data_IF_633736548362
#
_entry.id   IF_633736548362
#
_cell.length_a   1.000
_cell.length_b   1.000
_cell.length_c   1.000
_cell.angle_alpha   90.00
_cell.angle_beta   90.00
_cell.angle_gamma   90.00
#
_symmetry.space_group_name_H-M   'P 1'
#
loop_
_entity.id
_entity.type
_entity.pdbx_description
1 polymer ?
#
# COMPACT_ATOMS: atom_id res chain seq x y z
N UNK A 1 11.10 -42.14 -14.85
CA UNK A 1 10.01 -41.87 -15.74
C UNK A 1 9.06 -40.88 -15.05
N UNK A 2 9.26 -39.63 -14.57
CA UNK A 2 8.20 -38.78 -14.07
C UNK A 2 8.41 -37.55 -13.57
N UNK A 3 10.07 -37.40 -14.27
CA UNK A 3 9.66 -35.66 -13.64
C UNK A 3 9.61 -34.22 -14.98
N UNK A 4 9.18 -34.90 -15.72
CA UNK A 4 8.85 -34.24 -16.39
C UNK A 4 7.32 -33.24 -16.58
N UNK A 5 6.38 -34.18 -15.86
CA UNK A 5 5.31 -33.72 -15.66
C UNK A 5 4.90 -32.38 -14.63
N UNK A 6 5.86 -31.73 -13.85
CA UNK A 6 5.67 -30.91 -12.97
C UNK A 6 6.42 -29.90 -13.82
N UNK A 7 7.68 -29.86 -14.83
CA UNK A 7 7.80 -28.86 -15.54
C UNK A 7 6.66 -28.09 -16.22
N UNK A 8 5.81 -28.94 -16.94
CA UNK A 8 4.88 -28.43 -17.66
C UNK A 8 3.85 -27.91 -17.36
N UNK A 9 3.10 -27.91 -16.57
CA UNK A 9 2.18 -27.27 -15.25
C UNK A 9 2.63 -25.74 -15.06
N UNK A 10 4.28 -25.81 -14.43
CA UNK A 10 4.63 -24.43 -14.17
C UNK A 10 4.62 -23.30 -15.65
N UNK A 11 4.90 -23.82 -16.79
CA UNK A 11 5.12 -23.32 -17.74
C UNK A 11 3.91 -23.17 -18.39
N UNK A 12 2.87 -23.69 -18.36
CA UNK A 12 1.00 -23.50 -18.42
C UNK A 12 0.80 -22.28 -17.77
N UNK A 13 0.99 -22.22 -16.14
CA UNK A 13 0.52 -21.16 -15.50
C UNK A 13 1.12 -19.99 -15.61
N UNK A 14 2.37 -19.90 -16.29
CA UNK A 14 3.34 -18.58 -16.77
C UNK A 14 3.07 -18.36 -18.20
N UNK A 15 2.43 -19.01 -19.19
CA UNK A 15 2.04 -18.96 -20.58
C UNK A 15 0.64 -18.02 -20.09
N UNK A 16 0.13 -17.86 -19.62
CA UNK A 16 -1.16 -17.06 -19.31
C UNK A 16 -1.06 -15.74 -18.85
N UNK A 17 0.14 -15.42 -18.22
CA UNK A 17 0.42 -13.83 -17.97
C UNK A 17 1.17 -13.86 -19.62
N UNK A 18 1.12 -12.79 -20.38
CA UNK A 18 2.07 -12.75 -21.56
C UNK A 18 3.13 -11.83 -21.26
N UNK A 19 3.98 -12.56 -20.74
CA UNK A 19 5.54 -12.24 -20.55
C UNK A 19 6.18 -13.07 -21.88
N UNK A 20 7.19 -12.56 -22.58
CA UNK A 20 7.52 -13.35 -23.89
C UNK A 20 8.13 -14.15 -23.12
N UNK A 21 8.20 -15.57 -23.55
CA UNK A 21 8.95 -16.63 -23.67
C UNK A 21 9.57 -17.16 -24.41
N UNK A 22 10.81 -17.23 -24.64
CA UNK A 22 11.78 -17.98 -25.52
C UNK A 22 12.70 -18.82 -24.78
N UNK A 23 12.29 -20.48 -24.88
CA UNK A 23 13.19 -21.47 -24.91
C UNK A 23 14.27 -21.20 -24.59
N UNK A 24 15.24 -22.27 -23.50
CA UNK A 24 16.02 -23.11 -23.76
C UNK A 24 16.58 -24.20 -22.77
N UNK A 25 17.06 -25.47 -23.18
CA UNK A 25 16.89 -26.62 -22.45
C UNK A 25 17.90 -26.73 -21.43
N UNK A 26 18.09 -27.67 -20.33
CA UNK A 26 19.14 -27.70 -19.14
C UNK A 26 20.03 -28.87 -20.12
N UNK A 27 21.51 -28.85 -20.19
CA UNK A 27 22.31 -29.33 -19.66
C UNK A 27 22.95 -29.48 -18.51
N UNK A 28 23.24 -30.71 -17.77
CA UNK A 28 23.66 -30.65 -15.94
C UNK A 28 25.12 -30.18 -16.07
N UNK A 29 25.30 -29.55 -14.71
CA UNK A 29 25.98 -28.75 -14.13
C UNK A 29 26.68 -29.49 -13.05
N UNK A 30 27.83 -30.02 -12.90
CA UNK A 30 28.49 -30.78 -11.82
C UNK A 30 29.01 -30.00 -10.63
N UNK A 31 29.39 -30.66 -9.68
CA UNK A 31 30.18 -30.12 -8.63
C UNK A 31 31.39 -28.97 -8.67
N UNK A 32 32.15 -29.47 -9.58
CA UNK A 32 33.62 -28.99 -9.90
C UNK A 32 33.78 -27.45 -10.90
N UNK A 33 32.02 -27.40 -11.43
CA UNK A 33 31.65 -25.35 -11.72
C UNK A 33 31.69 -24.98 -11.07
N UNK A 34 32.18 -25.06 -9.55
CA UNK A 34 31.99 -23.82 -8.62
C UNK A 34 32.99 -23.07 -8.11
N UNK A 35 34.10 -23.69 -8.46
CA UNK A 35 35.64 -23.29 -8.03
C UNK A 35 36.06 -22.15 -9.14
N UNK A 36 35.45 -22.47 -10.48
CA UNK A 36 35.81 -21.15 -11.94
C UNK A 36 35.00 -20.36 -11.55
N UNK A 37 33.73 -20.54 -11.07
CA UNK A 37 32.53 -19.37 -11.05
C UNK A 37 33.21 -17.94 -10.26
N UNK A 38 34.00 -18.60 -9.06
CA UNK A 38 34.80 -17.33 -8.41
C UNK A 38 36.14 -16.53 -9.07
N UNK A 39 36.89 -17.22 -10.16
CA UNK A 39 37.76 -16.50 -10.45
C UNK A 39 37.14 -15.48 -12.08
N UNK A 40 36.04 -15.36 -12.43
CA UNK A 40 35.61 -15.20 -13.81
C UNK A 40 34.67 -13.73 -13.13
N UNK A 41 34.71 -13.21 -11.84
CA UNK A 41 33.98 -12.17 -11.71
C UNK A 41 34.84 -10.94 -11.83
N UNK A 42 36.16 -10.83 -12.34
CA UNK A 42 37.25 -9.86 -12.35
C UNK A 42 36.75 -9.46 -14.00
N UNK A 43 36.41 -10.10 -14.77
CA UNK A 43 36.42 -9.62 -16.51
C UNK A 43 35.56 -9.23 -17.04
N UNK A 44 34.55 -7.88 -17.09
CA UNK A 44 33.79 -7.38 -18.30
C UNK A 44 33.45 -8.65 -19.39
N UNK A 45 31.97 -8.87 -18.90
CA UNK A 45 30.70 -8.79 -19.82
C UNK A 45 29.42 -8.73 -19.21
N UNK A 46 28.95 -7.34 -19.33
CA UNK A 46 28.24 -6.79 -18.42
C UNK A 46 27.27 -6.30 -18.78
N UNK A 47 25.94 -7.13 -18.95
CA UNK A 47 24.68 -6.61 -19.36
C UNK A 47 23.84 -8.05 -19.49
N UNK A 48 23.70 -8.47 -20.33
CA UNK A 48 22.90 -9.96 -20.80
C UNK A 48 23.02 -10.97 -19.55
N UNK A 49 24.26 -11.64 -19.84
CA UNK A 49 24.83 -12.81 -18.47
C UNK A 49 24.12 -12.26 -17.51
N UNK A 50 24.16 -11.14 -16.94
CA UNK A 50 23.88 -10.54 -15.42
C UNK A 50 22.32 -10.71 -15.60
N UNK A 51 21.20 -10.33 -16.42
CA UNK A 51 20.04 -10.71 -16.12
C UNK A 51 19.64 -11.79 -16.15
N UNK A 52 20.22 -13.13 -17.02
CA UNK A 52 19.84 -14.22 -16.96
C UNK A 52 20.25 -15.28 -15.41
N UNK A 53 21.45 -14.94 -14.55
CA UNK A 53 22.11 -15.55 -13.92
C UNK A 53 21.24 -14.76 -12.78
N UNK A 54 20.78 -13.49 -12.46
CA UNK A 54 19.55 -12.92 -11.79
C UNK A 54 18.76 -13.73 -11.63
N UNK A 55 17.96 -13.46 -12.67
CA UNK A 55 16.61 -14.57 -12.87
C UNK A 55 16.62 -15.85 -12.13
N UNK A 56 17.93 -16.47 -12.47
CA UNK A 56 18.10 -18.10 -12.12
C UNK A 56 18.33 -17.99 -10.34
N UNK A 57 19.15 -17.11 -10.36
CA UNK A 57 19.28 -17.10 -9.02
C UNK A 57 18.07 -16.58 -8.03
N UNK A 58 17.49 -15.49 -8.49
CA UNK A 58 15.98 -15.52 -8.17
C UNK A 58 14.99 -16.54 -7.57
N UNK A 59 14.75 -17.34 -9.25
CA UNK A 59 13.97 -18.63 -8.83
C UNK A 59 14.45 -19.41 -8.27
N UNK A 60 15.87 -19.67 -7.62
CA UNK A 60 16.55 -20.63 -7.00
C UNK A 60 16.28 -20.34 -5.59
N UNK A 61 16.71 -19.31 -5.56
CA UNK A 61 16.05 -18.66 -3.76
C UNK A 61 14.57 -19.04 -3.65
N UNK A 62 14.27 -18.67 -4.90
CA UNK A 62 12.45 -18.58 -4.55
C UNK A 62 12.00 -20.31 -3.89
N UNK A 63 12.58 -20.98 -5.17
CA UNK A 63 12.26 -22.25 -5.41
C UNK A 63 13.08 -23.60 -3.54
N UNK A 64 13.78 -22.66 -3.00
CA UNK A 64 14.74 -23.74 -1.70
C UNK A 64 15.78 -24.06 -2.06
N UNK A 65 16.54 -23.21 -2.98
CA UNK A 65 18.10 -23.63 -3.41
C UNK A 65 18.93 -23.08 -1.90
N UNK A 66 18.26 -22.62 -1.22
CA UNK A 66 18.68 -22.18 0.43
C UNK A 66 18.25 -23.18 1.21
N UNK A 67 19.38 -24.71 1.22
CA UNK A 67 19.28 -25.35 2.80
C UNK A 67 18.83 -24.93 3.51
N UNK A 68 18.14 -23.75 4.10
CA UNK A 68 17.86 -23.67 5.44
C UNK A 68 18.04 -25.04 5.85
N UNK A 69 18.38 -24.74 7.21
CA UNK A 69 17.87 -26.21 8.17
C UNK A 69 16.51 -25.80 8.76
N UNK A 70 15.42 -26.21 8.16
CA UNK A 70 14.43 -26.06 8.62
C UNK A 70 13.87 -26.95 9.61
N UNK A 71 13.68 -26.23 11.05
CA UNK A 71 13.44 -26.78 12.15
C UNK A 71 11.98 -27.39 11.56
N UNK A 72 11.18 -28.68 11.66
CA UNK A 72 10.31 -28.89 11.62
C UNK A 72 9.37 -28.87 12.21
N UNK A 73 8.98 -27.19 12.29
CA UNK A 73 7.60 -27.17 12.59
C UNK A 73 6.38 -27.46 12.28
N UNK A 74 6.29 -28.95 12.39
CA UNK A 74 4.58 -29.34 11.80
C UNK A 74 3.60 -28.19 11.58
N UNK A 75 2.85 -27.83 10.44
CA UNK A 75 1.73 -26.66 10.96
C UNK A 75 0.96 -27.57 10.79
N UNK A 76 -0.18 -28.26 11.90
CA UNK A 76 -1.01 -28.80 12.65
C UNK A 76 -2.60 -28.31 11.95
N UNK A 77 -2.54 -27.01 11.11
CA UNK A 77 -3.79 -26.55 10.26
C UNK A 77 -4.15 -26.75 8.64
N UNK A 78 -3.10 -27.41 8.43
CA UNK A 78 -3.35 -27.52 7.07
C UNK A 78 -2.90 -29.00 6.36
N UNK A 79 -3.92 -29.61 6.18
CA UNK A 79 -3.99 -30.62 5.54
C UNK A 79 -3.08 -30.43 3.95
N UNK A 80 -2.03 -31.05 3.71
CA UNK A 80 -1.20 -30.96 2.25
C UNK A 80 -2.22 -32.18 1.65
N UNK A 81 -2.56 -32.98 1.88
CA UNK A 81 -3.39 -33.79 0.79
C UNK A 81 -4.43 -32.97 0.02
N UNK A 82 -4.69 -31.84 0.07
CA UNK A 82 -5.55 -30.83 -0.59
C UNK A 82 -4.99 -30.79 -2.37
N UNK A 83 -3.52 -30.81 -2.35
CA UNK A 83 -2.66 -29.86 -3.86
C UNK A 83 -1.90 -30.65 -4.02
N UNK A 84 -2.72 -31.43 -5.77
CA UNK A 84 -1.59 -32.65 -5.80
C UNK A 84 -0.16 -32.12 -6.67
N UNK A 85 -0.25 -30.76 -6.71
CA UNK A 85 0.69 -30.10 -8.13
C UNK A 85 2.28 -29.82 -7.40
N UNK A 86 2.47 -29.38 -5.97
CA UNK A 86 3.08 -29.04 -5.05
C UNK A 86 3.19 -29.97 -4.04
N UNK A 87 4.93 -30.02 -4.25
CA UNK A 87 5.34 -31.01 -2.66
C UNK A 87 5.37 -30.06 -1.25
N UNK A 88 4.95 -30.77 -0.10
CA UNK A 88 5.14 -30.03 0.91
C UNK A 88 6.12 -29.11 1.45
N UNK A 89 7.21 -29.74 0.53
CA UNK A 89 8.93 -29.01 0.93
C UNK A 89 8.95 -27.40 0.20
N UNK A 90 8.40 -27.57 -0.76
CA UNK A 90 8.17 -26.76 -1.86
C UNK A 90 7.23 -25.55 -1.22
N UNK A 91 6.16 -25.69 -0.49
CA UNK A 91 5.00 -24.68 -0.22
C UNK A 91 5.96 -24.58 1.19
N UNK A 92 6.10 -25.11 1.85
CA UNK A 92 7.18 -24.26 3.30
C UNK A 92 8.25 -23.24 2.82
N UNK A 93 9.09 -23.95 2.23
CA UNK A 93 9.76 -22.56 1.45
C UNK A 93 9.60 -21.35 0.90
N UNK A 94 8.15 -21.61 0.05
CA UNK A 94 7.91 -20.58 -0.19
C UNK A 94 7.34 -19.46 0.91
N UNK A 95 6.27 -20.56 2.04
CA UNK A 95 5.58 -19.49 3.00
C UNK A 95 6.98 -18.99 3.48
N UNK A 96 8.25 -20.01 4.33
CA UNK A 96 9.33 -19.26 4.86
C UNK A 96 9.91 -18.02 4.04
N UNK A 97 9.91 -18.02 2.55
CA UNK A 97 10.22 -16.80 1.89
C UNK A 97 9.77 -15.76 1.95
N UNK A 98 8.70 -15.72 1.67
CA UNK A 98 7.34 -14.87 0.98
C UNK A 98 7.18 -14.22 2.95
N UNK A 99 7.45 -15.04 4.61
CA UNK A 99 7.17 -14.22 5.59
C UNK A 99 8.60 -13.47 5.56
N UNK A 100 9.75 -14.18 5.63
CA UNK A 100 10.89 -13.48 5.41
C UNK A 100 10.88 -11.78 4.85
N UNK A 101 10.72 -11.80 3.61
CA UNK A 101 10.83 -11.02 2.94
C UNK A 101 9.33 -9.60 3.40
N UNK A 102 8.06 -10.37 3.41
CA UNK A 102 7.29 -9.08 4.60
C UNK A 102 7.73 -8.56 5.16
N UNK A 103 8.37 -9.38 6.48
CA UNK A 103 9.17 -8.98 7.42
C UNK A 103 10.61 -7.46 7.48
N UNK A 104 11.08 -8.15 6.27
CA UNK A 104 12.15 -7.07 5.91
C UNK A 104 12.01 -5.54 5.71
N UNK A 105 10.73 -4.95 5.84
CA UNK A 105 9.96 -3.97 5.51
C UNK A 105 9.64 -2.63 6.23
N UNK A 106 10.21 -3.05 7.61
CA UNK A 106 9.95 -2.10 8.26
C UNK A 106 10.65 -0.89 8.67
N UNK A 107 12.35 -1.01 8.29
CA UNK A 107 12.84 0.27 7.77
C UNK A 107 12.86 0.46 6.58
N UNK A 108 12.75 2.34 6.97
CA UNK A 108 12.29 3.26 5.52
C UNK A 108 13.76 3.99 5.19
N UNK A 109 14.86 3.41 5.18
CA UNK A 109 15.72 3.80 4.30
C UNK A 109 15.66 2.56 3.33
N UNK A 110 14.93 1.61 3.30
CA UNK A 110 15.07 1.20 1.68
C UNK A 110 13.47 1.07 1.01
N UNK A 111 13.54 1.19 0.12
CA UNK A 111 12.09 1.00 -1.07
C UNK A 111 11.39 -0.06 -0.98
N UNK A 112 10.12 0.11 -0.56
CA UNK A 112 9.26 -1.18 -0.83
C UNK A 112 9.25 -1.54 -1.92
N UNK A 113 10.29 -2.73 -2.10
CA UNK A 113 9.93 -3.44 -3.27
C UNK A 113 9.54 -4.96 -2.84
N UNK A 114 8.35 -4.83 -3.37
CA UNK A 114 7.18 -5.78 -2.91
C UNK A 114 6.24 -6.68 -3.63
N UNK A 115 7.13 -6.58 -5.57
CA UNK A 115 6.93 -7.23 -6.48
C UNK A 115 6.84 -8.67 -6.78
N UNK A 116 7.63 -8.77 -6.44
CA UNK A 116 8.13 -10.47 -6.46
C UNK A 116 7.43 -10.86 -5.41
N UNK A 117 7.23 -10.45 -3.73
CA UNK A 117 6.02 -11.41 -3.28
C UNK A 117 4.65 -11.11 -3.68
N UNK A 118 4.34 -9.67 -4.36
CA UNK A 118 2.74 -9.50 -5.07
C UNK A 118 2.57 -10.63 -5.87
N UNK A 119 3.98 -10.81 -7.07
CA UNK A 119 3.63 -11.68 -7.92
C UNK A 119 3.35 -13.05 -7.60
N UNK A 120 4.30 -13.55 -6.55
CA UNK A 120 3.61 -14.84 -5.98
C UNK A 120 2.45 -15.17 -5.64
N UNK A 121 2.50 -13.92 -4.48
CA UNK A 121 1.00 -14.68 -4.17
C UNK A 121 -0.39 -14.27 -5.16
N UNK A 122 -0.04 -13.48 -6.15
CA UNK A 122 -1.16 -13.43 -7.33
C UNK A 122 -1.29 -15.08 -7.94
N UNK A 123 0.40 -15.47 -8.63
CA UNK A 123 0.49 -16.89 -8.97
C UNK A 123 -0.18 -17.73 -8.20
N UNK A 124 0.09 -18.23 -6.48
CA UNK A 124 -0.75 -18.93 -5.83
C UNK A 124 -1.91 -18.60 -5.29
N UNK A 125 -2.51 -17.27 -5.84
CA UNK A 125 -4.12 -16.88 -5.38
C UNK A 125 -4.91 -17.94 -6.70
N UNK A 126 -4.07 -18.08 -8.01
CA UNK A 126 -5.02 -18.57 -9.16
C UNK A 126 -4.73 -19.87 -8.86
N UNK A 127 -3.63 -20.62 -8.82
CA UNK A 127 -3.62 -22.26 -7.85
C UNK A 127 -4.42 -22.44 -6.93
N UNK A 128 -4.06 -21.77 -5.74
CA UNK A 128 -4.33 -22.13 -4.25
C UNK A 128 -4.84 -21.16 -3.50
N UNK A 129 -6.01 -20.55 -3.62
CA UNK A 129 -6.65 -19.61 -2.87
C UNK A 129 -6.58 -19.29 -1.48
N UNK A 130 -6.66 -21.04 -1.16
CA UNK A 130 -6.22 -20.68 0.46
C UNK A 130 -5.21 -20.58 1.09
N UNK A 131 -4.42 -20.88 0.36
CA UNK A 131 -2.60 -21.03 0.92
C UNK A 131 -2.24 -19.27 1.04
N UNK A 132 -2.89 -19.04 0.04
CA UNK A 132 -2.48 -16.92 -0.12
C UNK A 132 -3.60 -16.72 1.15
N UNK A 133 -4.40 -17.27 1.79
CA UNK A 133 -5.03 -16.68 2.86
C UNK A 133 -4.29 -17.16 4.49
N UNK A 134 -3.61 -18.56 4.32
CA UNK A 134 -2.99 -18.78 5.53
C UNK A 134 -1.29 -18.16 5.54
N UNK A 135 -0.49 -17.73 4.11
CA UNK A 135 0.18 -16.82 4.33
C UNK A 135 -0.25 -15.56 5.49
N UNK A 136 -1.17 -14.90 4.84
CA UNK A 136 -1.53 -13.42 4.93
C UNK A 136 -1.76 -13.53 6.64
N UNK A 137 -2.72 -14.50 6.71
CA UNK A 137 -3.44 -14.83 8.32
C UNK A 137 -2.32 -15.36 9.21
N UNK A 138 -0.96 -15.99 8.67
CA UNK A 138 0.10 -16.11 9.37
C UNK A 138 1.38 -15.15 9.68
N UNK A 139 1.34 -14.22 8.88
CA UNK A 139 2.14 -13.07 8.61
C UNK A 139 1.39 -11.76 9.46
N UNK A 140 0.25 -11.79 9.99
CA UNK A 140 -0.33 -11.01 10.27
C UNK A 140 -0.27 -11.24 11.70
N UNK A 141 -0.56 -12.59 12.12
CA UNK A 141 -0.07 -13.07 13.86
C UNK A 141 0.93 -12.74 14.07
N UNK A 142 2.57 -12.90 13.31
CA UNK A 142 3.34 -12.98 13.92
C UNK A 142 3.79 -11.04 13.87
N UNK A 143 2.90 -10.25 13.41
CA UNK A 143 2.58 -9.02 13.32
C UNK A 143 2.21 -8.32 14.48
N UNK A 144 1.07 -9.13 15.44
CA UNK A 144 0.30 -8.70 16.49
C UNK A 144 0.98 -9.24 17.73
N UNK A 145 1.72 -10.15 17.64
CA UNK A 145 2.18 -11.32 18.56
C UNK A 145 1.14 -11.92 19.32
N UNK A 146 0.84 -11.90 20.81
CA UNK A 146 0.00 -12.88 21.45
C UNK A 146 -1.46 -12.47 21.54
N UNK A 147 -1.48 -11.28 21.27
CA UNK A 147 -3.21 -11.07 21.04
C UNK A 147 -4.32 -11.24 19.67
N UNK A 148 -3.54 -12.10 18.85
CA UNK A 148 -3.55 -13.28 17.78
C UNK A 148 -4.29 -14.20 18.60
N UNK A 149 -5.97 -14.66 18.33
CA UNK A 149 -6.36 -15.66 18.99
C UNK A 149 -6.22 -17.38 18.40
N UNK A 150 -6.13 -18.22 19.08
CA UNK A 150 -6.08 -19.28 18.61
C UNK A 150 -6.22 -19.68 17.36
N UNK A 151 -7.66 -19.34 16.53
CA UNK A 151 -7.69 -19.81 15.66
C UNK A 151 -7.96 -18.90 14.60
N UNK A 152 -7.17 -17.62 14.54
CA UNK A 152 -7.24 -16.73 13.51
C UNK A 152 -7.85 -16.54 12.50
N UNK A 153 -8.66 -15.53 12.33
CA UNK A 153 -9.21 -15.25 11.12
C UNK A 153 -9.04 -14.09 10.74
N UNK A 154 -9.89 -13.77 9.29
CA UNK A 154 -9.70 -12.17 9.04
C UNK A 154 -10.41 -11.09 9.87
N UNK A 155 -11.69 -11.81 10.38
CA UNK A 155 -12.28 -10.70 11.79
C UNK A 155 -11.50 -10.43 12.59
N UNK A 156 -10.24 -11.20 13.39
CA UNK A 156 -9.77 -11.23 14.23
C UNK A 156 -9.00 -10.37 13.97
N UNK A 157 -7.97 -10.24 12.95
CA UNK A 157 -6.95 -9.38 12.62
C UNK A 157 -7.36 -7.99 12.22
N UNK A 158 -8.82 -7.69 11.67
CA UNK A 158 -9.61 -6.52 11.39
C UNK A 158 -8.97 -5.67 13.06
N UNK A 159 -9.97 -6.80 14.50
CA UNK A 159 -9.65 -6.04 15.84
C UNK A 159 -7.98 -5.61 16.33
N UNK A 160 -7.25 -6.36 15.51
CA UNK A 160 -5.61 -5.90 16.19
C UNK A 160 -5.10 -4.78 15.09
N UNK A 161 -5.94 -4.72 14.17
CA UNK A 161 -5.08 -3.09 13.28
C UNK A 161 -4.70 -2.20 14.30
N UNK A 162 -4.79 -1.70 15.08
CA UNK A 162 -4.09 -0.74 16.29
C UNK A 162 -2.79 -1.38 16.65
N UNK A 163 -2.44 -2.56 16.63
CA UNK A 163 -1.61 -2.77 17.32
C UNK A 163 -0.25 -2.73 15.93
N UNK A 164 -0.63 -3.08 14.81
CA UNK A 164 0.22 -3.10 13.54
C UNK A 164 1.05 -1.67 13.30
N UNK A 165 2.14 -1.60 13.22
CA UNK A 165 2.94 -0.88 12.28
C UNK A 165 1.99 0.03 11.26
N UNK A 166 2.23 1.25 11.11
CA UNK A 166 1.84 1.18 9.90
C UNK A 166 2.71 1.36 8.54
N UNK A 167 3.98 0.87 8.72
CA UNK A 167 4.36 0.48 7.16
C UNK A 167 3.93 -1.07 7.01
N UNK A 168 3.64 -2.04 8.29
CA UNK A 168 2.86 -2.94 8.09
C UNK A 168 1.39 -2.66 7.16
N UNK A 169 0.63 -2.41 7.88
CA UNK A 169 -0.41 -1.23 7.22
C UNK A 169 -0.48 -1.53 5.78
N UNK A 170 0.22 0.03 5.28
CA UNK A 170 0.57 -0.28 4.00
C UNK A 170 1.11 -1.61 3.34
N UNK A 171 1.48 -2.65 3.14
CA UNK A 171 1.86 -3.50 2.80
C UNK A 171 0.44 -4.25 2.88
N UNK A 172 -0.21 -4.48 3.78
CA UNK A 172 -1.80 -5.02 3.98
C UNK A 172 -2.28 -4.72 2.97
N UNK A 173 -2.80 -3.28 2.90
CA UNK A 173 -3.46 -2.56 1.74
C UNK A 173 -2.83 -3.21 0.21
N UNK A 174 -1.52 -2.82 -0.18
CA UNK A 174 -0.81 -3.61 -1.20
C UNK A 174 -1.42 -5.07 -1.25
N UNK A 175 -1.20 -6.34 -0.63
CA UNK A 175 -1.82 -7.23 -0.74
C UNK A 175 -3.13 -7.57 -0.73
N UNK A 176 -4.30 -6.59 0.44
CA UNK A 176 -5.13 -7.15 -0.53
C UNK A 176 -6.21 -6.19 -1.54
N UNK A 177 -5.35 -5.31 -1.90
CA UNK A 177 -5.62 -4.59 -3.18
C UNK A 177 -5.34 -4.94 -4.28
N UNK A 178 -3.97 -5.51 -4.54
CA UNK A 178 -3.11 -6.07 -5.86
C UNK A 178 -3.34 -7.28 -5.85
N UNK A 179 -3.42 -8.49 -4.91
CA UNK A 179 -3.65 -9.76 -5.12
C UNK A 179 -5.18 -10.34 -4.82
N UNK A 180 -5.73 -9.53 -3.71
CA UNK A 180 -7.18 -10.48 -3.19
C UNK A 180 -7.98 -9.68 -4.44
N UNK A 181 -8.39 -8.36 -4.16
CA UNK A 181 -9.25 -7.39 -4.43
C UNK A 181 -9.26 -6.97 -5.95
N UNK A 182 -7.82 -7.12 -6.70
CA UNK A 182 -7.72 -6.65 -8.09
C UNK A 182 -8.53 -7.58 -9.09
N UNK A 183 -9.70 -6.98 -9.21
CA UNK A 183 -10.19 -7.44 -10.41
C UNK A 183 -9.24 -7.83 -12.09
N UNK A 184 -9.81 -8.77 -12.62
CA UNK A 184 -8.78 -8.72 -13.78
C UNK A 184 -9.40 -7.88 -14.82
N UNK A 185 -8.69 -6.92 -15.03
CA UNK A 185 -8.75 -5.52 -15.93
C UNK A 185 -8.94 -6.49 -17.48
N UNK A 186 -9.96 -6.74 -17.96
CA UNK A 186 -10.01 -6.82 -18.98
C UNK A 186 -9.93 -5.84 -20.00
N UNK A 187 -9.02 -5.84 -21.17
CA UNK A 187 -8.64 -4.42 -21.49
C UNK A 187 -10.00 -4.83 -23.00
N UNK A 188 -10.88 -3.72 -23.09
CA UNK A 188 -11.68 -3.31 -24.09
C UNK A 188 -12.38 -2.17 -23.98
N UNK A 189 -12.05 -1.49 -25.23
CA UNK A 189 -12.43 -0.20 -25.50
C UNK A 189 -14.16 -0.40 -25.69
N UNK A 190 -14.90 -0.59 -25.23
CA UNK A 190 -16.49 -0.39 -25.25
C UNK A 190 -16.94 -0.10 -24.01
N UNK A 191 -18.07 0.29 -23.44
CA UNK A 191 -18.82 0.78 -22.18
C UNK A 191 -19.34 -0.19 -21.83
N UNK A 192 -19.23 -1.38 -21.98
CA UNK A 192 -19.67 -2.40 -21.20
C UNK A 192 -18.95 -3.20 -20.14
N UNK A 193 -18.44 -2.97 -19.04
CA UNK A 193 -17.80 -3.89 -18.19
C UNK A 193 -18.45 -5.09 -17.67
N UNK A 194 -17.67 -6.22 -18.53
CA UNK A 194 -18.21 -7.81 -18.00
C UNK A 194 -17.55 -7.95 -16.84
N UNK A 195 -17.33 -7.81 -15.57
CA UNK A 195 -17.25 -8.58 -14.52
C UNK A 195 -17.04 -9.54 -14.43
N UNK A 196 -15.47 -10.44 -14.76
CA UNK A 196 -15.48 -11.79 -14.75
C UNK A 196 -15.21 -12.02 -13.71
N UNK A 197 -16.02 -12.60 -12.41
CA UNK A 197 -15.86 -13.12 -10.95
C UNK A 197 -15.29 -14.21 -11.05
N UNK A 198 -13.61 -14.00 -10.88
CA UNK A 198 -13.25 -15.24 -10.45
C UNK A 198 -12.67 -15.04 -9.20
N UNK A 199 -13.64 -15.02 -8.02
CA UNK A 199 -13.26 -16.03 -7.30
C UNK A 199 -14.37 -16.90 -6.73
N UNK A 200 -13.20 -18.00 -6.94
CA UNK A 200 -13.55 -19.50 -6.85
C UNK A 200 -14.26 -19.83 -5.24
N UNK A 201 -14.01 -18.24 -4.39
CA UNK A 201 -14.34 -18.53 -3.06
C UNK A 201 -15.75 -17.51 -2.56
N UNK A 202 -16.56 -18.51 -1.73
CA UNK A 202 -18.01 -18.02 -1.60
C UNK A 202 -18.07 -16.22 -1.43
N UNK A 203 -18.79 -15.62 -1.21
CA UNK A 203 -19.04 -14.35 -1.38
C UNK A 203 -18.43 -13.81 -0.04
N UNK A 204 -19.02 -14.42 1.22
CA UNK A 204 -18.47 -13.79 2.07
C UNK A 204 -16.89 -13.71 2.46
N UNK A 205 -16.51 -14.39 1.87
CA UNK A 205 -15.12 -14.49 2.27
C UNK A 205 -14.46 -12.96 1.60
N UNK A 206 -14.88 -12.74 0.43
CA UNK A 206 -14.80 -11.50 -0.14
C UNK A 206 -14.98 -10.23 0.45
N UNK A 207 -15.96 -10.29 1.18
CA UNK A 207 -16.21 -9.47 2.14
C UNK A 207 -15.55 -8.99 3.13
N UNK A 208 -15.17 -10.19 3.77
CA UNK A 208 -13.63 -9.67 4.91
C UNK A 208 -12.78 -9.25 4.55
N UNK A 209 -12.03 -9.63 2.77
CA UNK A 209 -11.09 -8.93 3.07
C UNK A 209 -11.23 -7.71 2.01
N UNK A 210 -12.65 -7.14 1.84
CA UNK A 210 -12.88 -6.08 1.54
C UNK A 210 -13.27 -5.04 2.96
N UNK A 211 -13.65 -6.11 3.75
CA UNK A 211 -14.03 -5.50 5.15
C UNK A 211 -12.21 -5.01 5.82
N UNK A 212 -11.20 -5.75 5.93
CA UNK A 212 -10.18 -5.81 6.40
C UNK A 212 -9.26 -4.66 5.34
N UNK A 213 -9.48 -4.60 4.26
CA UNK A 213 -8.50 -3.54 3.51
C UNK A 213 -9.51 -2.33 3.39
N UNK A 214 -10.58 -1.96 3.69
CA UNK A 214 -11.18 -0.59 4.28
C UNK A 214 -10.88 -0.32 5.28
N UNK A 215 -10.91 -1.40 5.98
CA UNK A 215 -10.75 -1.16 8.16
C UNK A 215 -9.38 -0.76 7.87
N UNK A 216 -8.06 -1.27 7.44
CA UNK A 216 -6.79 -1.08 7.50
C UNK A 216 -6.33 0.64 6.85
N UNK A 217 -7.38 1.12 5.65
CA UNK A 217 -7.43 2.25 4.79
C UNK A 217 -7.76 3.48 6.09
N UNK A 218 -8.48 2.85 6.87
CA UNK A 218 -9.45 4.07 8.04
C UNK A 218 -8.35 3.95 8.73
N UNK A 219 -7.74 3.20 9.55
CA UNK A 219 -7.15 3.16 10.85
C UNK A 219 -5.34 3.90 9.83
N UNK A 220 -5.01 4.13 8.89
CA UNK A 220 -4.09 4.67 8.41
C UNK A 220 -4.53 6.07 8.10
N UNK A 221 -5.68 6.37 7.86
CA UNK A 221 -6.44 7.91 8.23
C UNK A 221 -6.29 8.61 9.32
N UNK A 222 -6.89 7.54 9.98
CA UNK A 222 -7.03 8.23 11.54
C UNK A 222 -5.59 8.48 12.37
N UNK A 223 -4.58 7.85 12.14
CA UNK A 223 -3.12 7.57 12.49
C UNK A 223 -2.71 9.53 12.13
N UNK A 224 -2.97 9.15 10.37
CA UNK A 224 -2.16 10.68 9.78
C UNK A 224 -3.36 12.60 9.81
N UNK A 225 -4.80 11.92 10.47
CA UNK A 225 -5.62 12.68 11.17
C UNK A 225 -5.00 13.64 12.53
N UNK A 226 -4.90 12.47 13.12
CA UNK A 226 -4.40 12.29 14.72
C UNK A 226 -3.02 13.11 14.93
N UNK A 227 -2.27 12.81 14.05
CA UNK A 227 -1.06 13.39 13.45
C UNK A 227 -0.79 15.06 13.43
N UNK A 228 -2.19 15.05 11.91
CA UNK A 228 -1.99 16.47 12.06
C UNK A 228 -2.53 17.66 12.83
N UNK A 229 -3.47 16.92 13.45
CA UNK A 229 -4.37 17.58 14.85
C UNK A 229 -2.98 17.91 15.81
N UNK A 230 -2.41 17.33 15.89
CA UNK A 230 -1.30 17.09 17.16
C UNK A 230 -0.62 18.34 16.84
N UNK A 231 0.20 18.22 15.66
CA UNK A 231 1.38 19.51 14.93
C UNK A 231 0.33 20.54 14.65
N UNK A 232 -0.87 20.29 14.44
CA UNK A 232 -1.74 22.09 14.84
C UNK A 232 -1.36 22.78 15.69
N UNK A 233 -2.48 21.67 16.98
CA UNK A 233 -2.65 22.18 18.68
C UNK A 233 -0.74 22.95 18.83
N UNK A 234 0.40 21.72 18.50
CA UNK A 234 1.80 22.21 19.02
C UNK A 234 1.68 23.38 18.28
N UNK A 235 1.18 24.32 17.51
CA UNK A 235 1.51 25.41 16.51
C UNK A 235 0.81 26.61 16.75
N UNK A 236 -0.17 26.19 17.29
CA UNK A 236 -1.37 26.79 17.83
C UNK A 236 -0.98 27.31 19.28
N UNK A 237 -0.40 26.85 19.80
CA UNK A 237 -0.16 26.94 21.05
C UNK A 237 1.71 27.24 21.07
N UNK A 238 2.22 27.52 20.12
CA UNK A 238 3.56 28.35 20.10
C UNK A 238 3.45 29.93 20.57
N UNK A 239 3.65 30.50 21.45
CA UNK A 239 3.62 31.93 21.23
C UNK A 239 4.36 33.13 20.92
N UNK A 240 5.46 32.42 20.42
CA UNK A 240 6.95 32.59 19.86
C UNK A 240 6.62 33.12 18.66
N UNK A 241 5.74 32.72 17.56
CA UNK A 241 5.51 33.53 16.25
C UNK A 241 6.53 33.18 15.57
N UNK A 242 7.71 32.17 15.94
CA UNK A 242 8.74 30.95 14.78
C UNK A 242 8.00 30.26 14.45
N UNK A 243 7.05 30.63 13.03
CA UNK A 243 6.08 29.57 12.43
C UNK A 243 7.56 28.58 11.92
N UNK A 244 6.52 27.11 11.61
CA UNK A 244 7.37 26.12 11.28
C UNK A 244 8.72 26.53 10.29
N UNK A 245 9.89 26.31 10.85
CA UNK A 245 11.05 26.02 10.11
C UNK A 245 11.08 25.80 8.31
N UNK A 246 11.74 26.72 8.01
CA UNK A 246 11.49 26.42 6.26
C UNK A 246 12.07 25.07 5.90
N UNK A 247 11.22 24.42 5.15
CA UNK A 247 11.74 22.70 4.93
C UNK A 247 11.07 21.77 5.78
N UNK A 248 10.19 22.00 7.14
CA UNK A 248 9.79 21.30 8.03
C UNK A 248 8.11 20.87 7.11
N UNK A 249 7.60 19.83 7.43
CA UNK A 249 5.94 19.47 7.00
C UNK A 249 5.18 20.75 7.97
N UNK A 250 3.79 21.00 7.15
CA UNK A 250 2.37 21.76 7.80
C UNK A 250 1.37 21.23 7.78
N UNK A 251 0.58 21.35 8.87
CA UNK A 251 -0.59 20.30 8.81
C UNK A 251 -1.50 20.89 8.03
N UNK A 252 -1.45 21.16 6.50
CA UNK A 252 -3.05 21.36 5.23
C UNK A 252 -4.01 20.55 6.00
N UNK A 253 -5.24 21.53 5.63
CA UNK A 253 -6.52 21.05 5.22
C UNK A 253 -6.75 20.39 7.10
N UNK A 254 -7.00 20.91 7.78
CA UNK A 254 -7.10 20.51 9.11
C UNK A 254 -9.15 20.58 9.20
N UNK A 255 -9.45 21.68 8.21
CA UNK A 255 -10.29 21.99 8.07
C UNK A 255 -11.31 20.79 7.59
N UNK A 256 -10.88 20.20 6.12
CA UNK A 256 -11.06 19.05 5.73
C UNK A 256 -11.44 18.14 6.35
N UNK A 257 -10.27 17.66 7.66
CA UNK A 257 -10.65 16.50 8.26
C UNK A 257 -11.41 16.75 9.20
N UNK A 258 -11.70 17.75 9.72
CA UNK A 258 -12.27 18.06 10.85
C UNK A 258 -13.59 17.68 10.07
N UNK A 259 -14.39 17.88 8.95
CA UNK A 259 -15.65 17.50 8.36
C UNK A 259 -14.99 16.15 8.69
N UNK A 260 -14.00 15.40 7.87
CA UNK A 260 -14.08 13.68 7.65
C UNK A 260 -14.48 13.54 9.31
N UNK A 261 -13.61 13.91 10.20
CA UNK A 261 -14.16 13.50 11.80
C UNK A 261 -15.73 13.61 11.90
N UNK A 262 -16.44 14.64 11.07
CA UNK A 262 -17.60 14.46 11.19
C UNK A 262 -18.47 13.61 10.58
N UNK A 263 -18.02 13.44 9.53
CA UNK A 263 -18.91 12.17 8.65
C UNK A 263 -19.02 10.76 9.60
N UNK A 264 -17.66 10.79 10.07
CA UNK A 264 -17.14 9.49 10.43
C UNK A 264 -17.34 9.29 12.00
N UNK A 265 -18.06 9.90 12.39
CA UNK A 265 -18.05 10.44 14.25
C UNK A 265 -18.20 9.04 15.02
N UNK A 266 -18.92 8.09 14.66
CA UNK A 266 -19.85 7.04 14.59
C UNK A 266 -18.16 5.25 14.71
N UNK A 267 -17.05 5.57 13.46
CA UNK A 267 -16.46 5.08 13.32
C UNK A 267 -15.15 4.92 13.59
N UNK A 268 -14.62 6.82 14.00
CA UNK A 268 -13.68 6.75 14.65
C UNK A 268 -13.44 6.63 15.99
N UNK A 269 -11.60 6.61 16.55
CA UNK A 269 -11.82 6.30 17.98
C UNK A 269 -11.63 7.38 18.70
N UNK A 270 -11.72 6.99 20.01
CA UNK A 270 -12.23 8.26 21.11
C UNK A 270 -10.85 9.48 21.06
N UNK A 271 -9.94 8.79 21.36
CA UNK A 271 -8.87 9.67 20.86
C UNK A 271 -8.66 10.90 19.96
N UNK A 272 -9.33 10.54 18.40
CA UNK A 272 -8.93 11.22 17.53
C UNK A 272 -9.87 12.09 17.56
N UNK A 273 -11.44 11.86 18.22
CA UNK A 273 -12.52 12.79 18.11
C UNK A 273 -12.59 13.70 19.40
N UNK A 274 -11.16 13.22 20.87
CA UNK A 274 -10.73 14.29 21.92
C UNK A 274 -9.87 15.63 21.11
N UNK A 275 -8.84 14.99 19.84
CA UNK A 275 -7.97 16.18 19.23
C UNK A 275 -8.98 16.88 18.29
N UNK A 276 -10.11 16.47 17.83
CA UNK A 276 -11.13 17.20 16.76
C UNK A 276 -11.45 18.08 17.47
N UNK A 277 -12.03 17.82 18.96
CA UNK A 277 -12.83 18.65 19.82
C UNK A 277 -12.28 19.97 20.25
N UNK A 278 -10.57 19.33 20.49
CA UNK A 278 -9.53 20.38 20.91
C UNK A 278 -9.37 21.61 19.74
N UNK A 279 -8.83 20.91 18.81
CA UNK A 279 -8.71 21.84 17.39
C UNK A 279 -9.91 22.27 17.20
N UNK A 280 -10.83 22.56 17.43
CA UNK A 280 -12.24 23.05 17.36
C UNK A 280 -12.43 24.08 18.13
N UNK A 281 -11.75 24.12 19.08
CA UNK A 281 -12.03 25.04 20.61
C UNK A 281 -10.66 26.24 20.06
N UNK A 282 -9.87 25.83 19.26
CA UNK A 282 -8.64 26.80 19.09
C UNK A 282 -9.09 28.21 18.12
N UNK A 283 -8.76 29.02 19.38
CA UNK A 283 -9.12 30.82 18.34
C UNK A 283 -8.43 31.26 17.31
N UNK A 284 -9.82 31.79 16.64
CA UNK A 284 -9.11 32.23 15.37
C UNK A 284 -7.91 33.12 15.18
N UNK A 285 -7.76 33.53 16.20
CA UNK A 285 -6.47 34.99 16.12
C UNK A 285 -5.13 33.72 16.25
N UNK A 286 -5.62 32.62 17.02
CA UNK A 286 -4.49 31.39 16.91
C UNK A 286 -3.88 30.44 16.35
N UNK A 287 -5.29 30.36 15.16
CA UNK A 287 -4.87 29.39 14.20
C UNK A 287 -4.06 29.20 12.91
N UNK A 288 -2.69 28.94 12.96
CA UNK A 288 -2.34 29.13 11.70
C UNK A 288 -2.69 29.41 10.20
N UNK A 289 -2.45 30.70 9.80
CA UNK A 289 -3.11 30.78 8.62
C UNK A 289 -3.34 29.88 7.32
N UNK A 290 -2.19 29.19 7.60
CA UNK A 290 -2.33 28.01 6.11
C UNK A 290 -2.95 26.91 6.81
N UNK A 291 -3.84 27.21 8.13
CA UNK A 291 -4.64 26.19 8.15
C UNK A 291 -6.22 26.87 8.26
N UNK A 292 -6.24 27.63 7.66
CA UNK A 292 -7.79 28.47 7.80
C UNK A 292 -8.43 27.88 7.04
N UNK A 293 -10.15 28.08 7.28
CA UNK A 293 -10.78 27.17 6.39
C UNK A 293 -11.36 28.03 5.01
N UNK A 294 -10.90 27.34 3.82
CA UNK A 294 -11.28 27.86 2.47
C UNK A 294 -12.82 26.96 2.37
N UNK A 295 -13.66 27.23 2.02
CA UNK A 295 -14.97 27.07 1.12
C UNK A 295 -14.03 26.65 -0.29
N UNK A 296 -13.98 24.93 -0.47
CA UNK A 296 -13.42 24.49 -1.47
C UNK A 296 -14.35 25.02 -2.85
N UNK A 297 -13.57 25.41 -3.82
CA UNK A 297 -14.65 25.89 -5.37
C UNK A 297 -13.70 24.88 -6.56
N UNK A 298 -14.50 24.25 -7.00
CA UNK A 298 -14.34 23.98 -8.59
C UNK A 298 -13.17 24.72 -9.13
N UNK A 299 -12.16 24.13 -9.99
CA UNK A 299 -11.13 24.86 -10.61
C UNK A 299 -11.33 24.57 -11.87
N UNK A 300 -12.38 24.27 -12.32
CA UNK A 300 -13.18 24.22 -13.34
C UNK A 300 -14.21 25.16 -13.98
N UNK A 301 -14.74 25.29 -13.18
CA UNK A 301 -16.03 26.10 -13.21
C UNK A 301 -16.69 27.03 -12.10
N UNK A 302 -16.09 27.08 -10.89
CA UNK A 302 -15.63 27.79 -9.67
C UNK A 302 -17.18 27.68 -9.03
N UNK A 303 -17.90 26.90 -9.25
CA UNK A 303 -18.73 26.32 -8.28
C UNK A 303 -18.66 25.61 -7.05
N UNK A 304 -19.39 25.43 -5.66
CA UNK A 304 -18.72 24.90 -5.17
C UNK A 304 -18.76 23.35 -4.94
N UNK A 305 -17.81 22.97 -4.04
CA UNK A 305 -17.57 21.82 -3.72
C UNK A 305 -17.77 20.80 -2.21
N UNK A 306 -18.94 20.14 -2.16
CA UNK A 306 -18.96 19.77 -1.21
C UNK A 306 -17.82 18.97 -0.43
N UNK A 307 -17.82 18.29 0.83
CA UNK A 307 -16.68 17.30 1.30
C UNK A 307 -17.71 16.12 1.76
N UNK A 308 -18.04 15.13 0.81
CA UNK A 308 -18.90 14.01 0.66
C UNK A 308 -17.98 12.84 1.34
N UNK A 309 -16.59 12.79 0.41
CA UNK A 309 -15.59 11.54 0.62
C UNK A 309 -14.28 12.61 0.36
N UNK A 310 -13.64 11.77 1.73
CA UNK A 310 -11.83 12.27 1.76
C UNK A 310 -11.21 12.11 0.24
N UNK A 311 -11.15 11.03 -0.51
CA UNK A 311 -10.15 10.67 -1.55
C UNK A 311 -10.45 11.64 -3.12
N UNK A 312 -11.99 12.03 -3.11
CA UNK A 312 -13.13 12.32 -4.36
C UNK A 312 -13.91 13.49 -4.30
N UNK A 313 -14.20 14.32 -4.88
CA UNK A 313 -15.25 15.16 -4.64
C UNK A 313 -16.01 15.05 -6.14
N UNK A 314 -17.14 16.08 -6.13
CA UNK A 314 -17.87 16.48 -7.41
C UNK A 314 -18.61 17.52 -7.32
N UNK A 315 -18.34 18.71 -7.85
CA UNK A 315 -18.25 19.81 -8.03
C UNK A 315 -20.28 20.11 -7.93
N UNK A 316 -20.98 20.85 -7.73
CA UNK A 316 -22.52 21.14 -7.73
C UNK A 316 -23.01 21.51 -9.27
N UNK A 317 -21.40 22.07 -9.33
CA UNK A 317 -22.24 22.68 -11.44
C UNK A 317 -22.70 24.40 -11.05
N UNK A 318 -22.04 25.07 -12.11
CA UNK A 318 -23.34 26.46 -12.73
C UNK A 318 -24.25 26.61 -12.35
N UNK A 319 -25.00 26.98 -11.52
CA UNK A 319 -26.62 27.05 -11.72
C UNK A 319 -26.90 28.17 -12.77
N UNK A 320 -27.52 27.64 -13.78
CA UNK A 320 -27.96 28.37 -15.10
C UNK A 320 -29.70 28.40 -15.04
N UNK A 321 -30.06 29.07 -15.89
CA UNK A 321 -31.59 29.37 -15.62
C UNK A 321 -32.40 27.93 -16.32
N UNK A 322 -31.53 27.01 -16.92
CA UNK A 322 -32.17 26.06 -17.04
C UNK A 322 -32.04 24.85 -16.92
N UNK A 323 -31.20 25.07 -15.08
CA UNK A 323 -30.90 24.00 -14.78
C UNK A 323 -29.83 24.34 -13.93
N UNK A 324 -28.99 23.12 -13.36
CA UNK A 324 -27.42 22.52 -13.15
C UNK A 324 -26.35 22.56 -14.30
N UNK A 325 -25.17 23.42 -14.68
CA UNK A 325 -24.71 23.00 -15.49
C UNK A 325 -23.87 21.79 -14.69
N UNK A 326 -23.07 20.96 -15.95
CA UNK A 326 -22.31 20.00 -15.84
C UNK A 326 -21.61 19.64 -14.36
N UNK A 327 -21.38 19.03 -13.63
CA UNK A 327 -20.66 18.22 -12.56
C UNK A 327 -19.53 17.88 -13.08
N UNK A 328 -18.11 18.49 -12.24
CA UNK A 328 -17.35 17.72 -12.59
C UNK A 328 -16.37 16.97 -11.61
N UNK A 329 -16.09 16.14 -12.10
CA UNK A 329 -14.75 15.26 -10.79
C UNK A 329 -13.96 15.64 -10.71
N UNK A 330 -13.62 15.81 -8.91
CA UNK A 330 -12.22 16.37 -8.32
C UNK A 330 -11.89 15.18 -7.90
N UNK A 331 -10.25 15.75 -7.62
CA UNK A 331 -9.42 14.53 -6.59
C UNK A 331 -9.55 15.43 -5.68
N UNK A 332 -9.14 14.85 -3.90
CA UNK A 332 -8.80 15.19 -3.44
C UNK A 332 -7.48 14.80 -3.26
N UNK A 333 -6.73 15.55 -2.12
CA UNK A 333 -5.31 14.99 -1.49
C UNK A 333 -5.45 13.88 -0.91
N UNK A 334 -4.87 12.65 -1.19
CA UNK A 334 -5.01 12.03 0.16
C UNK A 334 -3.93 12.11 1.62
N UNK A 335 -3.19 13.24 1.38
CA UNK A 335 -2.65 13.86 2.82
C UNK A 335 -3.62 15.04 3.71
N UNK A 336 -4.06 16.11 2.60
CA UNK A 336 -4.56 17.33 3.12
C UNK A 336 -6.43 17.47 3.24
N UNK A 337 -6.67 16.04 2.34
CA UNK A 337 -8.17 15.82 2.19
C UNK A 337 -9.17 17.15 1.44
N UNK A 338 -8.13 18.19 1.15
CA UNK A 338 -7.97 19.29 -0.37
C UNK A 338 -8.37 18.98 -1.32
N UNK A 339 -8.99 19.69 -2.34
CA UNK A 339 -9.30 19.65 -3.53
C UNK A 339 -8.04 19.83 -4.47
N UNK A 340 -7.27 18.73 -4.96
CA UNK A 340 -6.19 19.25 -5.41
C UNK A 340 -6.01 20.31 -6.84
N UNK A 341 -4.58 20.74 -6.81
CA UNK A 341 -4.79 22.23 -7.70
C UNK A 341 -4.81 21.61 -9.07
N UNK A 342 -4.76 22.20 -10.01
CA UNK A 342 -4.86 21.94 -11.61
C UNK A 342 -3.23 21.72 -11.89
N UNK A 343 -2.23 21.67 -11.21
CA UNK A 343 -0.80 21.85 -11.27
C UNK A 343 -0.23 20.41 -11.15
N UNK A 344 1.30 19.74 -11.48
CA UNK A 344 1.70 18.81 -11.35
C UNK A 344 1.33 17.89 -9.58
N UNK A 345 0.76 17.22 -9.32
CA UNK A 345 0.74 16.68 -8.55
C UNK A 345 1.11 15.12 -8.23
N UNK A 346 1.29 14.59 -7.03
CA UNK A 346 1.95 13.54 -7.01
C UNK A 346 0.59 12.55 -6.69
N UNK A 347 0.87 11.27 -7.54
CA UNK A 347 0.23 9.88 -8.09
C UNK A 347 0.18 9.06 -7.39
N UNK A 348 -0.11 7.98 -6.79
CA UNK A 348 0.21 6.89 -6.11
C UNK A 348 -0.24 5.63 -7.40
N UNK A 349 0.61 4.89 -8.55
CA UNK A 349 0.31 4.58 -9.23
C UNK A 349 -0.90 3.00 -8.50
N UNK A 350 -0.13 2.65 -7.10
CA UNK A 350 -0.71 1.03 -6.46
C UNK A 350 -2.62 2.02 -6.09
N UNK A 351 -2.43 2.77 -5.02
CA UNK A 351 -3.61 3.20 -4.90
C UNK A 351 -5.03 4.10 -5.30
N UNK A 352 -3.93 4.59 -7.00
CA UNK A 352 -4.89 5.82 -7.73
C UNK A 352 -5.16 7.06 -6.68
N UNK A 353 -4.93 7.23 -5.86
CA UNK A 353 -4.76 8.57 -5.38
C UNK A 353 -3.57 9.44 -5.49
N UNK A 354 -4.14 10.83 -5.42
CA UNK A 354 -3.59 12.45 -5.70
C UNK A 354 -2.97 12.44 -4.39
N UNK A 355 -2.28 13.55 -4.29
CA UNK A 355 -1.53 14.23 -3.31
C UNK A 355 -1.03 15.50 -4.08
N UNK A 356 -1.57 16.49 -3.53
CA UNK A 356 -0.51 17.98 -3.49
C UNK A 356 0.22 18.39 -2.76
N UNK A 357 0.71 17.46 -1.69
CA UNK A 357 1.42 17.63 -0.59
C UNK A 357 1.76 16.48 -0.30
N UNK A 358 3.22 16.18 0.62
CA UNK A 358 4.08 15.26 1.29
C UNK A 358 2.98 14.12 2.27
N UNK A 359 3.32 13.46 2.17
CA UNK A 359 3.14 12.71 3.68
C UNK A 359 3.80 12.98 4.95
N UNK A 360 3.36 13.20 6.34
CA UNK A 360 4.51 13.63 7.58
C UNK A 360 5.20 12.10 7.73
N UNK A 361 6.66 11.97 7.41
CA UNK A 361 7.48 11.28 7.67
C UNK A 361 7.26 10.15 8.86
N UNK A 362 6.47 10.58 10.07
CA UNK A 362 6.42 9.78 11.35
C UNK A 362 5.45 9.15 10.73
N UNK A 363 4.29 9.27 10.14
CA UNK A 363 3.02 8.50 9.67
C UNK A 363 3.53 7.16 9.31
N UNK A 364 4.81 7.30 8.85
CA UNK A 364 5.39 5.48 8.27
C UNK A 364 6.45 5.11 9.06
N UNK A 365 6.71 5.41 10.59
CA UNK A 365 7.29 5.27 11.81
C UNK A 365 6.33 4.50 12.32
N UNK A 366 5.05 4.56 12.73
CA UNK A 366 4.08 4.66 13.93
C UNK A 366 4.15 3.19 14.46
N UNK A 367 4.66 2.17 15.18
CA UNK A 367 4.83 0.96 15.44
C UNK A 367 3.55 0.48 16.01
N UNK A 368 2.43 1.10 16.08
CA UNK A 368 1.27 0.55 16.02
C UNK A 368 0.64 2.31 16.43
N UNK A 369 -1.07 1.77 16.97
CA UNK A 369 -1.52 3.60 16.90
C UNK A 369 -1.34 4.18 18.73
N UNK A 370 -1.05 5.40 18.33
CA UNK A 370 0.06 5.73 19.42
C UNK A 370 -0.80 6.60 20.60
N UNK A 371 -0.34 5.82 21.82
CA UNK A 371 -1.52 6.13 23.20
C UNK A 371 -0.70 7.70 23.43
N UNK A 372 -0.16 8.39 23.25
CA UNK A 372 0.18 9.81 22.81
C UNK A 372 0.88 10.36 21.84
N UNK A 373 0.10 10.89 20.99
CA UNK A 373 0.60 11.64 19.78
C UNK A 373 1.39 13.01 19.95
N UNK A 374 1.57 13.61 21.37
CA UNK A 374 2.13 14.91 21.64
C UNK A 374 3.58 14.45 21.39
N UNK A 375 3.83 13.05 22.32
CA UNK A 375 5.43 12.61 22.66
C UNK A 375 6.12 12.41 20.79
N UNK A 376 5.00 11.76 19.53
CA UNK A 376 5.61 11.88 18.82
C UNK A 376 5.75 12.94 17.91
N UNK A 377 5.09 14.05 18.01
CA UNK A 377 5.34 15.58 17.02
C UNK A 377 7.01 16.24 18.13
N UNK A 378 7.23 15.74 19.36
CA UNK A 378 8.19 16.16 20.10
C UNK A 378 9.69 15.64 20.02
N UNK A 379 9.53 14.57 19.30
CA UNK A 379 10.93 13.56 19.84
C UNK A 379 11.18 13.43 18.17
N UNK A 380 10.71 14.04 17.11
CA UNK A 380 10.84 13.77 15.79
C UNK A 380 11.76 15.08 14.77
N UNK A 381 11.96 15.63 15.54
CA UNK A 381 12.15 17.65 15.22
C UNK A 381 13.97 17.56 14.39
N UNK A 382 14.40 16.04 14.58
CA UNK A 382 15.97 16.83 14.20
C UNK A 382 16.12 16.26 12.44
N UNK A 383 15.35 15.15 12.18
CA UNK A 383 15.30 14.60 10.59
C UNK A 383 14.18 14.47 10.58
N UNK A 384 13.94 14.70 8.90
CA UNK A 384 12.44 14.33 8.22
C UNK A 384 12.10 15.39 7.06
N UNK A 385 12.67 15.27 6.34
CA UNK A 385 12.20 16.13 5.04
C UNK A 385 11.25 14.96 4.50
N UNK A 386 10.13 15.40 3.85
CA UNK A 386 8.75 14.71 3.29
C UNK A 386 9.35 14.10 1.98
N UNK A 387 8.87 12.33 2.19
CA UNK A 387 9.14 11.70 1.80
C UNK A 387 8.41 11.20 0.40
N UNK A 388 8.53 11.54 -0.80
CA UNK A 388 6.71 11.27 -1.94
C UNK A 388 6.60 9.80 -1.91
N UNK A 389 5.81 9.26 -1.05
CA UNK A 389 5.35 7.94 -0.68
C UNK A 389 3.73 7.99 -0.39
N UNK A 390 3.13 7.25 -1.06
CA UNK A 390 1.74 7.48 -0.49
C UNK A 390 1.44 6.86 0.91
N UNK A 391 0.92 7.53 1.37
CA UNK A 391 0.17 7.36 2.78
C UNK A 391 -0.49 5.83 3.25
N UNK A 392 -1.13 5.23 2.47
CA UNK A 392 -1.98 4.36 2.20
C UNK A 392 -1.46 3.15 2.01
N UNK A 393 -0.45 3.30 1.32
CA UNK A 393 0.57 1.85 0.75
C UNK A 393 1.87 2.15 0.47
N UNK A 394 2.72 3.14 1.06
CA UNK A 394 3.63 3.16 1.02
C UNK A 394 4.48 3.46 -0.21
N UNK A 395 4.26 3.05 -1.25
CA UNK A 395 4.58 3.02 -2.84
C UNK A 395 5.15 4.60 -2.89
N UNK A 396 6.21 4.78 -3.44
CA UNK A 396 6.78 5.75 -4.09
C UNK A 396 6.36 6.57 -5.04
N UNK A 397 5.33 7.71 -5.04
CA UNK A 397 4.55 8.48 -5.35
C UNK A 397 5.56 9.42 -6.72
N UNK A 398 4.76 8.68 -8.18
CA UNK A 398 4.99 9.66 -9.31
C UNK A 398 4.59 11.36 -9.48
N UNK A 399 5.36 12.39 -9.66
CA UNK A 399 4.92 13.01 -10.32
C UNK A 399 4.56 13.36 -11.57
N UNK A 400 3.21 13.31 -11.91
CA UNK A 400 2.58 13.35 -12.99
C UNK A 400 2.19 15.15 -13.78
N UNK A 401 3.03 15.30 -14.77
CA UNK A 401 3.10 16.36 -15.25
C UNK A 401 1.81 16.62 -16.63
N UNK A 402 0.92 17.04 -16.47
CA UNK A 402 -0.02 16.92 -17.07
C UNK A 402 0.41 16.61 -18.49
N UNK A 403 -0.07 16.30 -19.27
CA UNK A 403 -0.03 16.09 -20.65
C UNK A 403 0.65 17.37 -21.64
N UNK A 404 -1.01 18.20 -21.25
CA UNK A 404 -0.50 19.57 -21.94
C UNK A 404 0.93 20.70 -22.05
N UNK A 405 1.52 20.08 -20.76
CA UNK A 405 2.98 20.55 -20.01
C UNK A 405 4.09 19.67 -21.25
N UNK A 406 3.45 18.63 -22.27
CA UNK A 406 4.48 17.98 -22.97
C UNK A 406 4.70 18.12 -24.33
N UNK A 407 4.39 19.56 -24.31
CA UNK A 407 4.03 20.06 -25.92
C UNK A 407 5.33 19.29 -26.68
N UNK A 408 5.06 18.65 -27.73
CA UNK A 408 6.07 18.18 -29.18
C UNK A 408 6.59 19.34 -29.73
N UNK A 409 7.12 20.28 -29.28
CA UNK A 409 7.92 21.40 -29.77
C UNK A 409 9.31 21.64 -29.24
N UNK A 410 9.66 20.63 -29.20
CA UNK A 410 11.11 20.93 -29.29
C UNK A 410 11.59 19.19 -29.88
N UNK A 411 11.22 18.48 -30.82
CA UNK A 411 12.11 17.85 -31.62
C UNK A 411 12.92 18.41 -32.96
#
# INVERSE_FOLDING_TARGET
MSILGTVIVINDMLSSVKISLTYFTYSKWTRNDLTTAQSVLETNITLLKTSRALKAAVDFLWIGGQQLEISSTVCPDFDVKVFPDFSEKELISWENNILWLLNQHEPLDKPLVVWDVVAALVAFKQSIPKYVKHIVLKWLKSSVGSQFGVSGNLSEAIKCLSEISSRKLQLLNIISKLVVLKKAETDKVDGQSRVLEVFGGAEDERLDWTQLHSNSEMELRDRLVSYTFTVFLDVASDSDGKGSKPGYWVPNGTAQMEQWVVIRRKDIKNPLKLLADKVRTVEKSRRPSICEYIEEECSFCSASVPFDYPDSAVCQGVKCDTGNGPRQKLFRCAVSMRICPIVPVWHCVCCQRWASQLAPSPLFRMPGYPSDFQSLSKSNIDDEHPKPWCPFCGIPLKKLLPDFLLSPSFV
#
